data_IF_946411379316
#
_entry.id   IF_946411379316
#
_cell.length_a   1.000
_cell.length_b   1.000
_cell.length_c   1.000
_cell.angle_alpha   90.00
_cell.angle_beta   90.00
_cell.angle_gamma   90.00
#
_symmetry.space_group_name_H-M   'P 1'
#
loop_
_entity.id
_entity.type
_entity.pdbx_description
1 polymer ?
#
# COMPACT_ATOMS: atom_id res chain seq x y z
N UNK A 1 27.62 2.50 2.17
CA UNK A 1 27.71 2.07 3.45
C UNK A 1 26.45 2.21 4.43
N UNK A 2 26.41 3.68 4.56
CA UNK A 2 25.21 3.77 5.40
C UNK A 2 24.15 3.96 4.86
N UNK A 3 23.72 3.77 3.92
CA UNK A 3 22.24 3.62 3.10
C UNK A 3 22.31 2.03 3.37
N UNK A 4 22.82 1.31 3.14
CA UNK A 4 23.03 -0.24 3.15
C UNK A 4 22.69 -0.79 4.40
N UNK A 5 23.51 -0.08 5.62
CA UNK A 5 23.05 -0.53 7.55
C UNK A 5 21.70 0.17 7.41
N UNK A 6 20.98 1.34 7.54
CA UNK A 6 19.92 1.54 7.49
C UNK A 6 19.14 0.60 6.87
N UNK A 7 19.30 0.46 5.81
CA UNK A 7 18.31 -1.03 5.12
C UNK A 7 18.20 -2.10 6.06
N UNK A 8 19.41 -2.81 6.35
CA UNK A 8 19.61 -4.05 7.17
C UNK A 8 18.85 -3.95 8.13
N UNK A 9 18.98 -2.91 9.16
CA UNK A 9 18.15 -2.54 10.16
C UNK A 9 16.71 -2.40 9.94
N UNK A 10 16.08 -1.74 9.18
CA UNK A 10 14.54 -2.50 9.37
C UNK A 10 14.42 -3.32 8.34
N UNK A 11 14.72 -4.22 7.67
CA UNK A 11 14.56 -5.80 7.20
C UNK A 11 14.77 -6.19 8.89
N UNK A 12 15.84 -6.47 9.31
CA UNK A 12 15.81 -7.07 10.86
C UNK A 12 14.51 -6.61 11.95
N UNK A 13 14.00 -5.62 11.83
CA UNK A 13 12.60 -5.46 12.63
C UNK A 13 10.77 -5.62 11.34
N UNK A 14 11.39 -6.22 10.21
CA UNK A 14 10.51 -6.54 9.91
C UNK A 14 9.90 -7.80 9.98
N UNK A 15 10.44 -8.59 10.38
CA UNK A 15 9.82 -10.05 11.09
C UNK A 15 8.68 -9.64 12.30
N UNK A 16 9.43 -8.69 13.10
CA UNK A 16 8.97 -7.89 14.90
C UNK A 16 7.60 -7.40 14.19
N UNK A 17 7.82 -6.64 13.13
CA UNK A 17 6.97 -5.58 12.51
C UNK A 17 5.20 -6.71 12.57
N UNK A 18 5.56 -7.69 10.95
CA UNK A 18 4.89 -8.85 10.82
C UNK A 18 4.22 -9.64 11.59
N UNK A 19 4.64 -9.99 12.63
CA UNK A 19 4.23 -10.64 14.04
C UNK A 19 3.40 -10.03 14.74
N UNK A 20 3.53 -8.87 14.96
CA UNK A 20 2.41 -7.69 15.75
C UNK A 20 1.55 -7.55 14.54
N UNK A 21 1.29 -7.53 13.74
CA UNK A 21 -0.03 -7.44 12.55
C UNK A 21 -0.12 -8.78 12.67
N UNK A 22 0.31 -9.75 12.29
CA UNK A 22 -0.78 -10.91 12.92
C UNK A 22 -0.85 -11.78 13.97
N UNK A 23 -0.84 -10.81 14.74
CA UNK A 23 -0.99 -10.93 16.43
C UNK A 23 -1.99 -10.13 16.67
N UNK A 24 -2.74 -9.45 15.92
CA UNK A 24 -3.58 -8.46 16.28
C UNK A 24 -4.45 -8.24 14.45
N UNK A 25 -4.69 -9.21 14.50
CA UNK A 25 -5.51 -8.87 12.64
C UNK A 25 -6.92 -8.11 12.70
N UNK A 26 -6.85 -7.25 12.41
CA UNK A 26 -8.82 -6.74 12.01
C UNK A 26 -9.45 -7.74 12.42
N UNK A 27 -10.33 -7.08 13.25
CA UNK A 27 -11.56 -8.26 13.47
C UNK A 27 -12.64 -8.56 11.99
N UNK A 28 -12.61 -7.98 11.28
CA UNK A 28 -13.39 -7.49 9.92
C UNK A 28 -12.79 -9.24 8.92
N UNK A 29 -11.50 -9.75 9.07
CA UNK A 29 -10.78 -10.26 8.30
C UNK A 29 -11.65 -11.31 7.94
N UNK A 30 -11.78 -11.79 8.99
CA UNK A 30 -12.50 -13.43 8.89
C UNK A 30 -13.76 -13.47 8.31
N UNK A 31 -14.35 -12.40 8.86
CA UNK A 31 -15.45 -11.91 8.09
C UNK A 31 -16.12 -11.65 6.43
N UNK A 32 -15.07 -11.65 5.62
CA UNK A 32 -15.11 -11.08 4.26
C UNK A 32 -14.07 -11.81 3.43
N UNK A 33 -14.66 -12.23 2.20
CA UNK A 33 -13.43 -12.95 1.33
C UNK A 33 -12.38 -11.99 0.35
N UNK A 34 -11.30 -12.26 0.76
CA UNK A 34 -10.12 -11.70 0.06
C UNK A 34 -9.54 -12.77 -0.82
N UNK A 35 -9.29 -11.89 -2.20
CA UNK A 35 -9.18 -12.77 -3.73
C UNK A 35 -7.47 -12.34 -3.72
N UNK A 36 -6.93 -11.12 -3.15
CA UNK A 36 -5.34 -11.05 -3.64
C UNK A 36 -4.95 -9.85 -2.43
N UNK A 37 -3.61 -9.77 -2.14
CA UNK A 37 -3.07 -8.61 -1.49
C UNK A 37 -1.91 -8.34 -2.51
N UNK A 38 -2.95 -6.69 -1.91
CA UNK A 38 -1.32 -5.42 -2.44
C UNK A 38 -1.04 -4.75 -1.74
N UNK A 39 0.58 -4.91 -1.59
CA UNK A 39 1.23 -3.88 -0.77
C UNK A 39 0.96 -2.34 -1.19
N UNK A 40 1.10 -1.17 -0.68
CA UNK A 40 0.94 0.14 -1.56
C UNK A 40 1.84 0.28 -1.91
N UNK A 41 1.92 1.22 -3.20
CA UNK A 41 3.03 1.31 -4.14
C UNK A 41 3.57 2.22 -3.74
N UNK A 42 4.85 2.12 -3.62
CA UNK A 42 5.40 3.44 -3.94
C UNK A 42 6.14 4.23 -5.11
N UNK A 43 6.44 5.24 -5.04
CA UNK A 43 6.99 6.14 -6.30
C UNK A 43 8.26 5.55 -6.79
N UNK A 44 8.50 5.51 -7.88
CA UNK A 44 9.75 5.21 -8.36
C UNK A 44 11.14 6.14 -7.70
N UNK A 45 10.67 6.95 -7.14
CA UNK A 45 12.08 7.93 -6.47
C UNK A 45 12.01 7.39 -5.03
N UNK A 46 11.13 7.05 -4.41
CA UNK A 46 11.11 6.44 -2.49
C UNK A 46 11.83 5.48 -3.11
N UNK A 47 11.25 4.63 -3.92
CA UNK A 47 12.02 2.72 -4.08
C UNK A 47 13.23 3.21 -4.52
N UNK A 48 13.63 3.73 -5.06
CA UNK A 48 15.31 4.57 -5.65
C UNK A 48 16.22 4.91 -4.02
N UNK A 49 15.70 5.73 -3.35
CA UNK A 49 15.94 6.09 -2.11
C UNK A 49 16.17 5.12 -1.09
N UNK A 50 14.75 4.22 -1.26
CA UNK A 50 15.38 3.18 -0.02
C UNK A 50 15.43 1.92 -0.04
N UNK A 51 16.23 1.99 -1.79
CA UNK A 51 16.07 0.40 -2.18
C UNK A 51 14.86 -0.96 -2.36
N UNK A 52 14.00 -0.63 -1.07
CA UNK A 52 12.99 -1.65 -1.53
C UNK A 52 11.57 -1.02 -0.89
N UNK A 53 10.57 -1.87 -1.04
CA UNK A 53 9.11 -1.72 -0.49
C UNK A 53 8.88 -2.05 0.71
N UNK A 54 8.85 -1.37 2.21
CA UNK A 54 8.79 -2.24 3.43
C UNK A 54 7.34 -2.46 3.53
N UNK A 55 6.32 -2.01 2.87
CA UNK A 55 5.03 -2.61 2.71
C UNK A 55 4.26 -4.04 1.66
N UNK A 56 5.44 -3.97 0.46
CA UNK A 56 5.75 -5.08 -0.11
C UNK A 56 6.35 -6.16 0.77
N UNK A 57 7.25 -6.46 1.36
CA UNK A 57 7.56 -7.25 2.23
C UNK A 57 6.60 -7.47 3.26
N UNK A 58 6.12 -7.02 3.91
CA UNK A 58 4.95 -7.27 4.66
C UNK A 58 3.69 -7.78 4.49
N UNK A 59 3.43 -7.31 3.18
CA UNK A 59 2.09 -8.02 2.25
C UNK A 59 2.61 -9.53 2.11
N UNK A 60 4.07 -9.87 1.71
CA UNK A 60 4.31 -10.94 0.85
C UNK A 60 3.99 -11.72 2.76
N UNK A 61 4.95 -11.66 3.77
CA UNK A 61 4.92 -11.89 5.42
C UNK A 61 3.11 -12.73 5.49
N UNK A 62 2.20 -11.65 5.28
CA UNK A 62 1.19 -11.42 5.94
C UNK A 62 0.33 -12.40 4.80
N UNK A 63 0.18 -12.60 3.54
CA UNK A 63 -0.60 -13.18 2.53
C UNK A 63 -0.46 -14.78 2.57
N UNK A 64 1.92 -14.77 3.21
CA UNK A 64 2.02 -16.19 2.89
C UNK A 64 0.76 -16.54 4.55
N UNK A 65 1.20 -16.38 5.26
CA UNK A 65 -0.32 -16.57 6.55
C UNK A 65 -1.24 -17.19 6.28
N UNK A 66 -2.00 -16.56 5.55
CA UNK A 66 -3.28 -16.25 5.24
C UNK A 66 -3.70 -16.98 4.13
N UNK A 67 -2.87 -17.51 3.57
CA UNK A 67 -2.54 -18.49 2.18
C UNK A 67 -2.95 -18.16 0.82
N UNK A 68 -2.79 -16.38 0.33
CA UNK A 68 -3.30 -15.21 -0.25
C UNK A 68 -2.33 -15.53 -0.94
N UNK A 69 -2.57 -15.04 -2.64
CA UNK A 69 -1.39 -14.75 -3.45
C UNK A 69 -1.20 -12.75 -3.58
N UNK A 70 -0.24 -12.62 -3.40
CA UNK A 70 0.21 -11.14 -3.54
C UNK A 70 0.57 -10.69 -4.71
N UNK A 71 -0.50 -9.55 -5.25
CA UNK A 71 -0.15 -8.89 -6.57
C UNK A 71 0.90 -8.33 -6.42
N UNK A 72 1.04 -8.86 -8.19
CA UNK A 72 2.82 -8.37 -8.39
C UNK A 72 3.07 -6.52 -8.41
N UNK A 73 4.02 -6.12 -8.15
CA UNK A 73 4.31 -4.76 -8.07
C UNK A 73 3.91 -3.79 -8.95
N UNK A 74 4.35 -4.61 -10.15
CA UNK A 74 3.61 -3.85 -11.20
C UNK A 74 2.01 -3.66 -11.41
N UNK A 75 1.17 -4.41 -11.00
CA UNK A 75 -0.07 -4.01 -11.08
C UNK A 75 -1.06 -3.23 -10.55
N UNK A 76 0.07 -2.10 -9.96
CA UNK A 76 -0.51 -1.15 -10.01
C UNK A 76 0.92 0.31 -9.60
N UNK A 77 0.87 0.98 -10.75
CA UNK A 77 1.95 1.96 -10.64
C UNK A 77 1.55 3.44 -9.94
N UNK A 78 2.18 3.92 -9.17
CA UNK A 78 2.35 5.07 -8.44
C UNK A 78 3.05 6.27 -9.90
N UNK A 79 2.17 7.11 -10.10
CA UNK A 79 2.69 7.91 -11.16
C UNK A 79 3.49 9.53 -10.88
N UNK A 80 4.55 9.64 -10.77
CA UNK A 80 4.87 11.04 -10.38
C UNK A 80 4.11 12.34 -10.63
N UNK A 81 3.34 12.96 -9.45
CA UNK A 81 3.48 14.18 -9.66
C UNK A 81 3.84 15.24 -9.02
N UNK A 82 4.58 16.13 -9.53
CA UNK A 82 5.32 17.43 -8.91
C UNK A 82 4.22 17.83 -7.69
N UNK A 83 4.50 17.96 -6.29
CA UNK A 83 3.62 18.94 -4.88
C UNK A 83 3.00 20.07 -6.13
N UNK A 84 1.73 19.89 -5.42
CA UNK A 84 0.44 21.23 -5.50
C UNK A 84 1.01 21.90 -4.66
N UNK A 85 2.10 22.55 -3.81
CA UNK A 85 2.56 23.57 -2.85
C UNK A 85 3.03 24.75 -3.11
N UNK A 86 2.51 25.03 -4.51
CA UNK A 86 2.88 26.53 -5.11
C UNK A 86 1.41 27.09 -4.51
N UNK A 87 0.13 26.69 -4.84
CA UNK A 87 -1.13 26.92 -5.19
C UNK A 87 -2.00 27.65 -4.05
N UNK A 88 -2.29 28.81 -3.96
CA UNK A 88 -2.97 29.50 -2.80
C UNK A 88 -4.19 28.82 -2.11
N UNK A 89 -4.37 28.26 -1.27
CA UNK A 89 -5.45 27.63 -0.55
C UNK A 89 -6.90 27.89 -0.47
N UNK A 90 -6.75 28.79 -1.96
CA UNK A 90 -8.28 28.72 -2.58
C UNK A 90 -8.32 28.17 -4.09
N UNK A 91 -7.64 27.13 -4.01
CA UNK A 91 -8.25 26.67 -5.81
C UNK A 91 -7.48 24.82 -5.01
N UNK A 92 -8.22 23.99 -4.86
CA UNK A 92 -8.32 22.95 -4.51
C UNK A 92 -9.20 22.13 -6.02
N UNK A 93 -8.18 22.27 -6.92
CA UNK A 93 -8.97 21.74 -8.13
C UNK A 93 -8.82 19.47 -7.98
N UNK A 94 -10.13 18.80 -8.53
CA UNK A 94 -10.69 17.82 -8.69
C UNK A 94 -9.77 16.99 -9.09
N UNK A 95 -8.32 17.10 -9.06
CA UNK A 95 -7.26 16.74 -10.10
C UNK A 95 -7.32 15.19 -9.37
N UNK A 96 -8.11 14.08 -9.46
CA UNK A 96 -7.65 12.85 -8.97
C UNK A 96 -7.94 12.08 -10.36
N UNK A 97 -7.19 12.43 -11.46
CA UNK A 97 -7.17 11.65 -12.94
C UNK A 97 -5.43 11.69 -12.92
N UNK A 98 -5.04 10.34 -12.64
CA UNK A 98 -3.88 9.79 -13.42
C UNK A 98 -2.56 9.28 -12.14
N UNK A 99 -2.70 9.46 -11.15
CA UNK A 99 -1.32 8.96 -10.09
C UNK A 99 -1.50 7.41 -9.95
N UNK A 100 -2.20 7.12 -10.54
CA UNK A 100 -2.28 5.61 -10.21
C UNK A 100 -3.05 4.70 -11.95
N UNK A 101 -2.00 3.79 -12.25
CA UNK A 101 -1.63 2.88 -13.22
C UNK A 101 -2.62 1.20 -12.88
N UNK A 102 -3.18 0.59 -13.23
CA UNK A 102 -3.74 -0.75 -13.22
C UNK A 102 -3.56 -1.35 -14.13
N UNK A 103 -3.06 -2.86 -14.15
CA UNK A 103 -3.23 -3.88 -15.14
C UNK A 103 -4.87 -4.49 -14.88
N UNK A 104 -5.34 -5.27 -15.71
CA UNK A 104 -6.40 -6.39 -15.27
C UNK A 104 -6.15 -7.21 -14.24
N UNK A 105 -5.22 -7.64 -13.72
CA UNK A 105 -5.06 -8.34 -12.38
C UNK A 105 -5.97 -8.07 -11.34
N UNK A 106 -6.19 -6.68 -10.76
CA UNK A 106 -7.06 -6.30 -9.89
C UNK A 106 -8.59 -6.27 -10.10
N UNK A 107 -8.97 -6.45 -11.36
CA UNK A 107 -9.93 -6.50 -11.61
C UNK A 107 -10.79 -7.47 -11.09
N UNK A 108 -12.23 -7.03 -10.72
CA UNK A 108 -13.22 -8.03 -9.90
C UNK A 108 -12.87 -8.77 -8.55
N UNK A 109 -12.24 -8.27 -8.28
CA UNK A 109 -10.79 -9.28 -6.81
C UNK A 109 -11.22 -7.62 -5.62
N UNK A 110 -11.87 -8.84 -4.56
CA UNK A 110 -11.77 -8.41 -2.92
C UNK A 110 -10.08 -8.17 -3.06
N UNK A 111 -9.75 -6.80 -2.46
CA UNK A 111 -8.48 -6.81 -2.27
C UNK A 111 -7.98 -6.30 -0.56
N UNK A 112 -6.88 -6.54 -0.33
CA UNK A 112 -6.46 -6.31 1.10
C UNK A 112 -4.91 -5.49 0.65
N UNK A 113 -5.12 -4.14 0.84
CA UNK A 113 -4.24 -3.12 1.09
C UNK A 113 -3.06 -2.96 2.16
N UNK A 114 -1.96 -3.81 2.41
CA UNK A 114 -1.16 -3.75 3.00
C UNK A 114 0.05 -2.38 3.29
N UNK A 115 -0.06 -1.66 4.52
CA UNK A 115 0.75 -0.29 4.18
C UNK A 115 1.62 -0.55 5.88
N UNK A 116 2.75 0.13 5.49
CA UNK A 116 3.14 0.17 7.34
C UNK A 116 2.95 1.45 8.05
N UNK A 117 3.20 2.57 7.28
CA UNK A 117 2.38 3.76 8.40
C UNK A 117 1.39 4.40 7.93
N UNK A 118 0.43 4.36 8.11
CA UNK A 118 -0.84 5.69 7.64
C UNK A 118 -0.67 6.64 8.31
N UNK A 119 -0.35 8.01 8.04
CA UNK A 119 -0.58 9.32 8.34
C UNK A 119 -1.80 9.93 7.91
N UNK A 120 -2.02 10.50 7.23
CA UNK A 120 -2.90 11.69 7.06
C UNK A 120 -4.60 10.70 6.22
N UNK A 121 -4.14 9.31 6.17
CA UNK A 121 -5.19 8.52 4.74
C UNK A 121 -4.93 8.98 3.81
N UNK A 122 -4.44 10.13 3.66
CA UNK A 122 -5.24 10.48 2.01
C UNK A 122 -4.35 9.68 0.79
N UNK A 123 -3.47 8.99 0.42
CA UNK A 123 -2.59 8.39 -0.41
C UNK A 123 -3.48 6.74 0.04
N UNK A 124 -4.28 6.15 1.28
CA UNK A 124 -4.75 5.05 0.75
C UNK A 124 -6.18 5.13 0.27
N UNK A 125 -6.64 6.54 1.30
CA UNK A 125 -8.32 7.30 0.13
C UNK A 125 -8.03 6.89 -1.19
N UNK A 126 -7.12 7.65 -1.71
CA UNK A 126 -6.87 7.46 -3.42
C UNK A 126 -6.82 6.75 -3.68
N UNK A 127 -5.60 5.89 -3.70
CA UNK A 127 -5.67 4.47 -3.81
C UNK A 127 -6.57 4.06 -4.28
N UNK A 128 -7.58 3.66 -2.69
CA UNK A 128 -8.86 2.74 -2.93
C UNK A 128 -10.13 3.60 -3.83
N UNK A 129 -9.96 5.13 -3.97
CA UNK A 129 -10.72 5.08 -5.02
C UNK A 129 -10.69 5.44 -6.45
N UNK A 130 -9.28 5.11 -6.70
CA UNK A 130 -8.90 4.78 -7.91
C UNK A 130 -9.15 3.10 -8.14
N UNK A 131 -8.51 2.61 -7.56
CA UNK A 131 -8.74 1.31 -7.54
C UNK A 131 -10.44 0.65 -8.12
N UNK A 132 -11.18 1.23 -6.87
CA UNK A 132 -12.77 1.06 -7.64
C UNK A 132 -13.07 1.34 -8.61
N UNK A 133 -12.76 2.68 -8.87
CA UNK A 133 -12.53 3.05 -10.72
C UNK A 133 -12.21 2.55 -11.65
N UNK A 134 -10.98 1.67 -11.10
CA UNK A 134 -10.62 0.42 -12.27
C UNK A 134 -11.34 -1.31 -12.09
N UNK A 135 -12.18 -1.04 -11.55
CA UNK A 135 -13.12 -2.20 -11.65
C UNK A 135 -12.81 -3.43 -10.40
N UNK A 136 -12.34 -2.73 -9.75
CA UNK A 136 -12.08 -3.65 -8.19
C UNK A 136 -12.94 -3.90 -7.31
N UNK A 137 -13.32 -5.35 -6.93
CA UNK A 137 -14.82 -5.59 -5.98
C UNK A 137 -15.22 -4.41 -4.99
N UNK A 138 -13.99 -4.60 -4.11
CA UNK A 138 -13.83 -4.14 -2.56
C UNK A 138 -12.50 -4.11 -2.48
N UNK A 139 -12.43 -3.18 -1.27
CA UNK A 139 -10.83 -2.78 -0.85
C UNK A 139 -11.02 -2.68 0.54
N UNK A 140 -9.78 -3.82 1.34
CA UNK A 140 -9.93 -3.55 2.12
C UNK A 140 -8.45 -2.99 2.65
N UNK A 141 -8.32 -2.67 3.82
CA UNK A 141 -7.03 -1.59 4.70
C UNK A 141 -6.60 -2.22 5.69
N UNK A 142 -5.51 -2.86 5.77
CA UNK A 142 -4.97 -3.34 6.91
C UNK A 142 -3.22 -2.64 7.10
N UNK A 143 -3.13 -1.59 7.96
CA UNK A 143 -1.75 -1.07 8.33
C UNK A 143 -1.16 -1.20 9.79
N UNK A 144 -0.11 -1.05 10.08
CA UNK A 144 0.46 -1.36 11.19
C UNK A 144 0.10 -0.34 12.39
N UNK A 145 0.39 1.16 11.77
CA UNK A 145 0.06 2.09 12.57
C UNK A 145 -0.80 2.97 11.49
N UNK A 146 -1.54 3.96 12.22
CA UNK A 146 -2.71 5.50 12.42
C UNK A 146 -2.39 6.08 13.53
N UNK A 147 -2.05 7.26 12.67
CA UNK A 147 -2.34 8.22 14.58
C UNK A 147 -4.03 8.69 14.93
N UNK A 148 -4.11 8.31 15.87
CA UNK A 148 -5.43 8.77 16.14
C UNK A 148 -5.62 10.11 15.79
#
# INVERSE_FOLDING_TARGET
>A
MLSAFKHQRQLALLDTLAALMLAQPPQWLEQVKIDAVLAMPLSRKRLFERGFNQSQLLATIIARHYALPVLRPDCVHRCYRPPQSTLKKSVRPRNVRGVFRFNQAVKKRNLLLIDDVVTTGATITELARALKKSGVSRVYVWTLAHPE
#
